data_IF_775860343560
#
_entry.id   IF_775860343560
#
_cell.length_a   1.000
_cell.length_b   1.000
_cell.length_c   1.000
_cell.angle_alpha   90.00
_cell.angle_beta   90.00
_cell.angle_gamma   90.00
#
_symmetry.space_group_name_H-M   'P 1'
#
loop_
_entity.id
_entity.type
_entity.pdbx_description
1 polymer ?
#
# COMPACT_ATOMS: atom_id res chain seq x y z
N UNK A 1 -8.40 -10.65 -11.67
CA UNK A 1 -6.77 -12.40 -12.28
C UNK A 1 -6.08 -11.60 -12.94
N UNK A 2 -4.84 -10.77 -11.74
CA UNK A 2 -3.79 -10.68 -12.51
C UNK A 2 -3.31 -11.86 -12.72
N UNK A 3 -2.88 -11.78 -14.02
CA UNK A 3 -1.76 -13.21 -14.60
C UNK A 3 -0.38 -11.84 -14.47
N UNK A 4 0.30 -11.39 -13.67
CA UNK A 4 1.01 -10.84 -13.84
C UNK A 4 1.95 -11.91 -13.24
N UNK A 5 1.30 -12.92 -12.51
CA UNK A 5 2.41 -13.57 -11.95
C UNK A 5 2.97 -14.20 -13.28
N UNK A 6 2.51 -14.34 -14.20
CA UNK A 6 3.59 -15.26 -15.09
C UNK A 6 4.79 -14.78 -15.38
N UNK A 7 4.38 -13.26 -15.91
CA UNK A 7 5.62 -12.38 -15.99
C UNK A 7 6.66 -12.41 -15.23
N UNK A 8 6.48 -12.54 -13.67
CA UNK A 8 7.50 -12.81 -12.86
C UNK A 8 8.60 -13.54 -12.52
N UNK A 9 8.05 -14.57 -12.87
CA UNK A 9 9.13 -15.52 -13.46
C UNK A 9 9.67 -15.70 -14.49
N UNK A 10 9.42 -14.41 -15.08
CA UNK A 10 10.78 -14.10 -16.56
C UNK A 10 11.31 -12.87 -16.21
N UNK A 11 11.02 -11.79 -15.22
CA UNK A 11 11.53 -10.42 -14.75
C UNK A 11 12.42 -10.22 -13.64
N UNK A 12 13.89 -9.87 -14.57
CA UNK A 12 14.96 -9.52 -12.68
C UNK A 12 14.40 -8.81 -12.18
N UNK A 13 13.42 -7.58 -12.35
CA UNK A 13 12.94 -7.04 -11.56
C UNK A 13 11.82 -6.40 -11.83
N UNK A 14 10.75 -6.05 -11.10
CA UNK A 14 9.31 -5.24 -10.96
C UNK A 14 8.66 -3.82 -10.13
N UNK A 15 8.23 -3.26 -11.21
CA UNK A 15 7.94 -2.13 -10.58
C UNK A 15 6.14 -2.00 -10.08
N UNK A 16 5.70 -2.04 -9.22
CA UNK A 16 4.60 -1.57 -9.08
C UNK A 16 4.39 -0.70 -8.25
N UNK A 17 2.63 -0.42 -8.09
CA UNK A 17 2.64 0.76 -6.70
C UNK A 17 1.59 -0.18 -5.64
N UNK A 18 0.74 0.63 -4.95
CA UNK A 18 0.09 0.33 -3.58
C UNK A 18 -0.46 1.34 -3.21
N UNK A 19 -2.09 1.07 -3.22
CA UNK A 19 -2.75 2.21 -2.23
C UNK A 19 -2.38 2.19 -0.56
N UNK A 20 -1.87 2.66 0.15
CA UNK A 20 -1.80 2.20 1.34
C UNK A 20 -2.75 3.31 2.12
N UNK A 21 -3.95 3.60 2.92
CA UNK A 21 -5.44 4.24 3.11
C UNK A 21 -5.07 4.64 4.59
N UNK A 22 -6.12 4.72 5.01
CA UNK A 22 -6.43 5.29 6.32
C UNK A 22 -5.74 4.24 7.36
N UNK A 23 -5.62 2.50 6.98
CA UNK A 23 -4.75 1.76 8.21
C UNK A 23 -3.57 1.24 7.52
N UNK A 24 -2.54 2.30 7.34
CA UNK A 24 -1.25 1.68 5.99
C UNK A 24 -0.62 0.30 6.64
N UNK A 25 -0.65 -0.05 8.10
CA UNK A 25 -0.11 -1.11 8.80
C UNK A 25 -0.60 -2.22 8.41
N UNK A 26 -2.59 -1.91 8.22
CA UNK A 26 -3.40 -3.09 7.96
C UNK A 26 -3.09 -3.82 6.30
N UNK A 27 -2.79 -2.39 5.36
CA UNK A 27 -2.63 -3.05 3.86
C UNK A 27 -1.08 -3.13 3.86
N UNK A 28 -0.21 -3.00 4.44
CA UNK A 28 1.05 -3.39 4.27
C UNK A 28 1.35 -5.07 4.33
N UNK A 29 0.66 -5.02 5.65
CA UNK A 29 0.49 -6.48 5.90
C UNK A 29 -0.32 -7.31 5.40
N UNK A 30 -1.44 -7.11 4.77
CA UNK A 30 -2.06 -7.60 3.49
C UNK A 30 -1.69 -7.99 2.43
N UNK A 31 -0.98 -7.11 2.06
CA UNK A 31 0.02 -7.42 0.93
C UNK A 31 1.30 -8.21 1.00
N UNK A 32 2.20 -8.15 2.23
CA UNK A 32 3.01 -9.13 2.74
C UNK A 32 2.57 -10.54 2.58
N UNK A 33 1.24 -10.55 3.06
CA UNK A 33 0.49 -12.01 3.03
C UNK A 33 0.00 -12.56 1.85
N UNK A 34 -0.03 -11.43 0.82
CA UNK A 34 -0.51 -11.65 -0.89
C UNK A 34 0.56 -13.25 -1.39
N UNK A 35 0.08 -14.40 -1.31
CA UNK A 35 0.83 -15.47 -2.00
C UNK A 35 0.82 -15.75 -2.84
N UNK A 36 0.73 -14.84 -4.04
CA UNK A 36 0.71 -14.53 -5.48
C UNK A 36 1.74 -14.13 -5.85
N UNK A 37 2.45 -13.19 -4.72
CA UNK A 37 3.90 -12.12 -5.27
C UNK A 37 4.80 -12.23 -4.83
N UNK A 38 5.11 -13.00 -3.57
CA UNK A 38 5.86 -13.20 -2.72
C UNK A 38 6.79 -15.08 -2.65
N UNK A 39 6.26 -15.87 -3.42
CA UNK A 39 6.81 -16.74 -3.20
C UNK A 39 7.64 -17.13 -4.87
N UNK A 40 7.33 -15.52 -5.30
CA UNK A 40 8.30 -15.54 -7.39
C UNK A 40 9.19 -14.79 -6.92
N UNK A 41 9.59 -14.04 -5.70
CA UNK A 41 10.45 -13.05 -4.94
C UNK A 41 11.30 -13.28 -4.13
N UNK A 42 11.18 -14.65 -3.16
CA UNK A 42 11.36 -15.39 -2.16
C UNK A 42 11.99 -16.62 -2.55
N UNK A 43 12.76 -17.05 -1.38
CA UNK A 43 12.98 -18.50 -1.75
C UNK A 43 12.08 -18.84 -0.75
N UNK A 44 11.99 -20.45 -0.72
CA UNK A 44 10.48 -21.23 0.32
C UNK A 44 11.18 -20.76 1.48
N UNK A 45 11.82 -21.00 1.83
CA UNK A 45 12.58 -20.52 3.47
C UNK A 45 12.03 -19.05 3.81
N UNK A 46 12.68 -17.89 2.73
CA UNK A 46 12.50 -16.77 3.23
C UNK A 46 10.83 -16.27 2.90
N UNK A 47 10.29 -16.85 2.62
CA UNK A 47 8.99 -16.96 1.70
C UNK A 47 8.16 -17.46 3.80
N UNK A 48 8.47 -18.48 4.01
CA UNK A 48 7.78 -19.44 5.61
C UNK A 48 8.56 -18.42 6.34
N UNK A 49 9.88 -17.86 6.40
CA UNK A 49 10.04 -16.54 7.39
C UNK A 49 9.45 -15.34 7.83
N UNK A 50 9.03 -14.93 6.38
CA UNK A 50 8.43 -13.66 6.19
C UNK A 50 6.90 -13.72 6.88
N UNK A 51 6.28 -14.94 6.82
CA UNK A 51 4.81 -15.35 7.19
C UNK A 51 4.79 -15.71 8.32
N UNK A 52 5.22 -16.20 8.94
CA UNK A 52 6.08 -16.47 10.27
C UNK A 52 6.37 -15.21 11.35
N UNK A 53 7.41 -14.49 10.52
CA UNK A 53 7.11 -12.95 11.60
C UNK A 53 6.30 -12.59 11.13
N UNK A 54 5.13 -12.40 10.56
CA UNK A 54 3.85 -11.50 10.27
C UNK A 54 3.05 -12.57 11.29
N UNK A 55 3.09 -13.55 11.47
CA UNK A 55 1.84 -14.32 12.46
C UNK A 55 2.49 -13.45 13.93
N UNK A 56 4.14 -13.31 13.95
CA UNK A 56 4.14 -12.64 15.57
C UNK A 56 3.94 -11.05 15.67
N UNK A 57 4.18 -10.60 14.43
CA UNK A 57 3.56 -9.21 14.22
C UNK A 57 1.79 -9.56 14.92
N UNK A 58 0.92 -9.71 14.26
CA UNK A 58 -0.46 -10.14 14.53
C UNK A 58 -0.88 -10.52 16.20
N UNK A 59 0.14 -11.71 16.89
CA UNK A 59 0.55 -11.71 17.63
C UNK A 59 0.39 -10.54 18.72
N UNK A 60 1.10 -10.01 18.61
CA UNK A 60 1.01 -8.43 19.32
C UNK A 60 -0.35 -7.79 20.10
N UNK A 61 -0.20 -7.62 21.19
CA UNK A 61 -1.50 -7.14 21.88
C UNK A 61 -1.48 -5.17 21.59
N UNK A 62 -0.21 -4.91 21.55
CA UNK A 62 -0.55 -3.31 21.71
C UNK A 62 -0.53 -2.89 19.89
N UNK A 63 -1.07 -2.08 19.26
CA UNK A 63 -1.45 -1.58 17.79
C UNK A 63 0.12 -0.70 17.90
N UNK A 64 0.72 0.27 18.42
CA UNK A 64 2.30 0.76 18.61
C UNK A 64 3.16 -0.62 18.39
N UNK A 65 3.36 -1.56 19.10
CA UNK A 65 4.18 -2.96 18.75
C UNK A 65 4.36 -3.70 17.50
N UNK A 66 2.97 -3.74 17.08
CA UNK A 66 2.13 -4.23 15.65
C UNK A 66 3.05 -3.13 14.95
N UNK A 67 2.65 -2.14 14.94
CA UNK A 67 3.07 -0.73 13.58
C UNK A 67 5.42 -1.05 13.81
N UNK A 68 5.74 -1.01 14.95
CA UNK A 68 7.24 -1.43 15.21
C UNK A 68 7.63 -2.06 14.65
N UNK A 69 7.16 -3.37 14.43
CA UNK A 69 7.69 -5.07 14.23
C UNK A 69 7.40 -4.98 12.90
N UNK A 70 5.98 -4.61 12.17
CA UNK A 70 6.04 -4.38 10.55
C UNK A 70 7.09 -3.65 10.18
N UNK A 71 7.49 -2.52 10.77
CA UNK A 71 8.72 -1.59 10.23
C UNK A 71 9.64 -2.00 10.20
N UNK A 72 10.10 -3.05 10.62
CA UNK A 72 11.63 -3.86 11.05
C UNK A 72 11.09 -4.76 9.94
N UNK A 73 10.05 -5.63 9.55
CA UNK A 73 9.78 -6.13 8.39
C UNK A 73 10.37 -5.46 7.16
N UNK A 74 9.23 -4.44 7.27
CA UNK A 74 9.89 -3.40 5.83
C UNK A 74 11.68 -3.43 5.73
N UNK A 75 11.85 -2.52 6.96
CA UNK A 75 13.42 -2.11 6.79
C UNK A 75 14.47 -4.19 6.15
N UNK A 76 13.98 -5.08 6.88
CA UNK A 76 14.94 -6.56 6.30
C UNK A 76 14.69 -6.65 4.48
N UNK A 77 13.19 -6.27 4.32
CA UNK A 77 12.93 -6.42 2.87
C UNK A 77 13.93 -5.49 2.06
N UNK A 78 14.21 -4.04 2.70
CA UNK A 78 14.82 -3.20 2.12
C UNK A 78 16.44 -3.74 2.04
N UNK A 79 16.83 -4.17 3.55
CA UNK A 79 18.00 -4.05 3.45
C UNK A 79 18.86 -5.13 2.71
N UNK A 80 17.70 -6.53 2.19
CA UNK A 80 17.91 -7.29 1.63
C UNK A 80 17.71 -7.13 -0.02
N UNK A 81 17.16 -5.89 -0.13
CA UNK A 81 17.49 -5.48 -1.70
C UNK A 81 16.21 -6.09 -2.30
N UNK A 82 15.08 -6.74 -1.64
CA UNK A 82 13.94 -7.38 -1.78
C UNK A 82 12.96 -6.42 -2.60
N UNK A 83 12.50 -5.39 -1.85
CA UNK A 83 11.95 -3.98 -2.26
C UNK A 83 12.76 -2.94 -2.02
N UNK A 84 12.38 -1.78 -2.91
CA UNK A 84 12.94 -0.69 -3.07
C UNK A 84 11.97 0.21 -2.92
N UNK A 85 11.54 1.22 -2.37
CA UNK A 85 10.70 2.39 -2.26
C UNK A 85 11.40 3.44 -2.89
N UNK A 86 10.12 3.73 -4.06
CA UNK A 86 11.07 4.67 -5.12
C UNK A 86 10.47 6.11 -5.14
N UNK A 87 9.16 6.30 -4.63
CA UNK A 87 8.30 7.25 -4.34
C UNK A 87 6.72 7.05 -4.25
N UNK A 88 6.33 8.32 -3.80
CA UNK A 88 4.98 8.18 -3.31
C UNK A 88 4.45 9.23 -4.52
N UNK A 89 3.03 9.13 -4.91
CA UNK A 89 1.96 9.67 -5.57
C UNK A 89 1.58 10.71 -4.17
N UNK A 90 1.20 12.14 -4.97
CA UNK A 90 0.71 13.25 -4.59
C UNK A 90 -0.46 13.42 -5.32
N UNK A 91 -1.65 12.87 -4.93
CA UNK A 91 -3.06 13.21 -5.65
C UNK A 91 -3.32 15.04 -5.58
N UNK A 92 -3.72 14.93 -7.14
CA UNK A 92 -4.30 16.62 -7.00
C UNK A 92 -5.90 16.44 -7.52
N UNK A 93 -6.52 17.68 -6.91
CA UNK A 93 -7.88 17.44 -7.49
C UNK A 93 -7.94 19.21 -8.14
N UNK A 94 -8.35 19.28 -9.37
CA UNK A 94 -8.62 20.47 -10.12
C UNK A 94 -10.08 20.45 -10.44
N UNK A 95 -10.65 21.45 -10.41
CA UNK A 95 -12.35 21.73 -10.71
C UNK A 95 -12.21 22.98 -11.16
N UNK A 96 -13.19 23.34 -11.84
CA UNK A 96 -13.74 25.10 -12.53
C UNK A 96 -13.53 25.54 -11.43
N UNK A 97 -13.05 27.37 -11.84
CA UNK A 97 -13.68 28.36 -10.80
C UNK A 97 -14.75 28.10 -10.33
N UNK A 98 -15.08 28.59 -9.12
CA UNK A 98 -16.50 28.32 -8.26
C UNK A 98 -17.08 26.78 -7.73
N UNK A 99 -16.23 26.00 -8.26
CA UNK A 99 -16.09 24.45 -7.14
C UNK A 99 -16.00 24.51 -5.94
N UNK A 100 -16.75 24.28 -4.73
CA UNK A 100 -16.34 24.35 -3.71
C UNK A 100 -16.56 22.94 -2.91
N UNK A 101 -15.96 22.75 -1.89
CA UNK A 101 -15.95 21.27 -0.75
C UNK A 101 -15.79 20.34 -1.82
N UNK A 102 -14.79 20.28 -2.62
CA UNK A 102 -14.47 19.27 -3.17
C UNK A 102 -12.94 18.69 -2.14
N UNK A 103 -13.12 16.84 -1.74
CA UNK A 103 -11.90 16.38 -0.93
C UNK A 103 -11.46 15.79 -2.10
N UNK A 104 -10.24 15.20 -1.50
CA UNK A 104 -9.60 13.79 -1.73
C UNK A 104 -9.72 13.10 -0.22
N UNK A 105 -9.75 11.80 -0.17
CA UNK A 105 -9.39 11.00 0.84
C UNK A 105 -8.03 10.70 0.79
N UNK A 106 -7.52 9.95 2.01
CA UNK A 106 -6.01 9.67 2.13
C UNK A 106 -6.15 8.14 0.89
N UNK A 107 -6.91 7.70 0.43
CA UNK A 107 -6.52 6.58 -0.64
C UNK A 107 -6.94 7.49 -2.04
N UNK A 108 -6.70 8.42 -1.93
CA UNK A 108 -6.78 9.44 -3.39
C UNK A 108 -8.42 9.15 -3.99
N UNK A 109 -9.18 9.18 -3.89
CA UNK A 109 -10.60 9.12 -3.93
C UNK A 109 -11.06 10.23 -3.87
N UNK A 110 -11.72 10.83 -4.85
CA UNK A 110 -12.97 11.94 -5.02
C UNK A 110 -14.43 11.66 -3.89
N UNK A 111 -14.28 12.97 -2.73
CA UNK A 111 -15.49 12.79 -2.50
C UNK A 111 -16.00 14.59 -2.52
N UNK A 112 -17.17 14.00 -3.41
CA UNK A 112 -18.49 14.87 -3.38
C UNK A 112 -19.65 15.26 -2.54
N UNK A 113 -19.49 14.57 -1.19
CA UNK A 113 -20.83 15.01 -0.16
C UNK A 113 -20.66 16.43 -0.16
N UNK A 114 -19.92 17.17 -0.46
CA UNK A 114 -20.08 18.56 0.47
C UNK A 114 -19.78 19.45 -0.84
N UNK A 115 -19.86 19.25 -2.02
CA UNK A 115 -19.38 19.23 -2.87
C UNK A 115 -20.47 20.42 -3.51
N UNK A 116 -20.16 21.88 -3.53
CA UNK A 116 -21.79 22.88 -3.81
C UNK A 116 -20.83 24.18 -4.92
N UNK A 117 -21.85 24.67 -5.74
CA UNK A 117 -21.29 25.78 -6.59
C UNK A 117 -22.23 26.70 -5.60
N UNK A 118 -21.77 28.00 -5.91
CA UNK A 118 -22.43 29.01 -5.40
C UNK A 118 -23.96 29.10 -6.54
N UNK A 119 -24.79 29.68 -5.77
CA UNK A 119 -26.01 29.99 -6.59
C UNK A 119 -25.69 31.50 -7.34
N UNK A 120 -26.16 31.24 -9.32
CA UNK A 120 -25.38 31.85 -10.09
C UNK A 120 -26.69 33.75 -9.38
N UNK A 121 -26.04 34.54 -9.42
CA UNK A 121 -26.20 35.70 -9.23
C UNK A 121 -27.20 36.03 -10.72
N UNK A 122 -28.67 35.72 -10.55
CA UNK A 122 -29.08 36.29 -11.30
C UNK A 122 -28.99 37.69 -11.84
#
# INVERSE_FOLDING_TARGET
NWDGCRYLAQADMMMGDRLIGEAPEYTLEQWLRCDTLWPHLLSGAQYAHLQATLDAVQAQPEARSRNDALRNVFNTLMDDAIMTPLFKYNYRISAPPGVNGLRLNVRGWFDFTSAWLPASSA
#
